data_IF_855574831906
#
_entry.id   IF_855574831906
#
_cell.length_a   1.000
_cell.length_b   1.000
_cell.length_c   1.000
_cell.angle_alpha   90.00
_cell.angle_beta   90.00
_cell.angle_gamma   90.00
#
_symmetry.space_group_name_H-M   'P 1'
#
loop_
_entity.id
_entity.type
_entity.pdbx_description
1 polymer ?
#
# COMPACT_ATOMS: atom_id res chain seq x y z
N UNK A 1 24.94 -13.27 6.85
CA UNK A 1 25.46 -13.83 8.28
C UNK A 1 25.88 -15.35 8.88
N UNK A 2 24.14 -16.40 8.90
CA UNK A 2 23.82 -16.97 8.95
C UNK A 2 25.35 -18.16 8.50
N UNK A 3 25.84 -18.35 7.07
CA UNK A 3 26.85 -18.60 6.26
C UNK A 3 28.32 -18.47 7.33
N UNK A 4 28.73 -17.67 7.64
CA UNK A 4 29.50 -17.30 8.85
C UNK A 4 29.66 -17.95 9.64
N UNK A 5 28.68 -18.24 10.74
CA UNK A 5 28.39 -18.61 11.48
C UNK A 5 28.26 -20.37 11.94
N UNK A 6 28.76 -21.00 10.51
CA UNK A 6 28.64 -22.37 10.09
C UNK A 6 30.18 -23.21 10.61
N UNK A 7 31.28 -22.23 10.15
CA UNK A 7 32.70 -22.34 10.21
C UNK A 7 33.12 -22.64 11.91
N UNK A 8 32.61 -22.02 12.59
CA UNK A 8 33.03 -22.18 14.03
C UNK A 8 31.60 -23.42 14.82
N UNK A 9 30.74 -23.72 14.33
CA UNK A 9 30.19 -25.07 14.15
C UNK A 9 30.79 -26.30 13.64
N UNK A 10 31.48 -26.10 13.05
CA UNK A 10 32.21 -27.61 12.18
C UNK A 10 33.09 -27.03 13.36
N UNK A 11 34.13 -26.25 13.36
CA UNK A 11 35.10 -26.34 14.54
C UNK A 11 35.00 -26.91 15.45
N UNK A 12 33.57 -26.59 16.10
CA UNK A 12 33.25 -27.31 17.58
C UNK A 12 33.35 -28.52 17.90
N UNK A 13 32.89 -28.78 16.65
CA UNK A 13 32.13 -30.38 16.04
C UNK A 13 33.42 -31.25 16.09
N UNK A 14 34.77 -30.91 15.41
CA UNK A 14 35.72 -31.37 15.26
C UNK A 14 36.55 -31.55 16.73
N UNK A 15 36.32 -30.44 17.29
CA UNK A 15 36.54 -30.31 18.64
C UNK A 15 36.57 -31.86 19.64
N UNK A 16 35.04 -32.05 19.68
CA UNK A 16 33.98 -32.73 20.72
C UNK A 16 34.74 -33.96 19.92
N UNK A 17 34.87 -34.40 18.55
CA UNK A 17 35.44 -35.54 17.54
C UNK A 17 36.45 -35.86 18.35
N UNK A 18 37.61 -35.27 18.83
CA UNK A 18 39.11 -35.27 18.80
C UNK A 18 39.06 -36.01 20.24
N UNK A 19 37.69 -36.06 21.27
CA UNK A 19 37.86 -35.94 22.72
C UNK A 19 36.94 -37.50 23.04
N UNK A 20 36.42 -37.74 21.74
CA UNK A 20 35.33 -39.23 22.08
C UNK A 20 36.07 -40.24 22.09
N UNK A 21 35.87 -41.12 22.81
CA UNK A 21 36.73 -42.26 22.89
C UNK A 21 35.13 -43.26 22.66
N UNK A 22 35.47 -44.53 21.96
CA UNK A 22 34.17 -45.63 21.70
C UNK A 22 33.35 -46.25 23.20
N UNK A 23 32.31 -45.96 23.33
CA UNK A 23 31.28 -46.34 24.52
C UNK A 23 31.31 -44.86 25.52
N UNK A 24 32.00 -43.79 25.29
CA UNK A 24 31.33 -42.63 26.16
C UNK A 24 30.24 -42.08 25.83
N UNK A 25 29.28 -41.78 26.71
CA UNK A 25 28.10 -40.98 26.49
C UNK A 25 28.09 -39.90 26.25
N UNK A 26 26.98 -39.32 26.25
CA UNK A 26 26.52 -37.37 25.82
C UNK A 26 27.17 -37.08 26.98
N UNK A 27 26.76 -37.21 27.67
CA UNK A 27 27.27 -36.64 29.12
C UNK A 27 28.32 -36.42 29.89
N UNK A 28 29.39 -37.82 29.25
CA UNK A 28 30.69 -37.87 29.52
C UNK A 28 31.60 -36.83 28.79
N UNK A 29 31.54 -37.03 27.34
CA UNK A 29 31.81 -36.18 26.61
C UNK A 29 31.55 -34.56 26.66
N UNK A 30 30.41 -34.18 27.51
CA UNK A 30 30.30 -32.89 28.17
C UNK A 30 31.13 -32.01 29.48
N UNK A 31 31.49 -33.62 30.17
CA UNK A 31 32.41 -33.22 31.09
C UNK A 31 33.62 -33.37 30.78
N UNK A 32 34.01 -33.58 29.95
CA UNK A 32 35.43 -33.35 29.43
C UNK A 32 35.49 -32.14 28.35
N UNK A 33 34.84 -31.16 27.84
CA UNK A 33 34.77 -30.48 27.17
C UNK A 33 35.37 -29.17 27.54
N UNK A 34 35.23 -28.41 29.09
CA UNK A 34 35.75 -27.63 29.18
C UNK A 34 37.31 -28.06 29.30
N UNK A 35 38.06 -29.34 29.09
CA UNK A 35 39.54 -29.79 28.96
C UNK A 35 40.35 -29.50 27.60
N UNK A 36 39.21 -29.63 26.83
CA UNK A 36 39.24 -29.64 25.31
C UNK A 36 39.04 -27.96 24.73
N UNK A 37 38.12 -27.54 25.63
CA UNK A 37 38.83 -25.70 25.33
C UNK A 37 40.38 -25.37 25.60
N UNK A 38 41.14 -25.86 26.54
CA UNK A 38 42.36 -25.42 26.92
C UNK A 38 43.03 -25.70 26.03
N UNK A 39 42.82 -26.35 25.23
CA UNK A 39 44.16 -26.66 23.96
C UNK A 39 43.24 -26.65 22.90
N UNK A 40 42.79 -25.45 22.55
CA UNK A 40 41.91 -25.58 20.99
C UNK A 40 42.35 -25.99 19.91
N UNK A 41 43.30 -25.70 19.62
CA UNK A 41 44.03 -26.11 18.38
C UNK A 41 44.58 -27.17 18.42
N UNK A 42 44.21 -28.36 19.23
CA UNK A 42 44.59 -29.80 19.43
C UNK A 42 43.74 -30.80 18.62
N UNK A 43 43.21 -30.23 17.34
CA UNK A 43 42.21 -30.92 16.78
C UNK A 43 43.07 -32.65 15.76
N UNK A 44 42.31 -33.44 16.36
CA UNK A 44 42.96 -34.75 16.06
C UNK A 44 41.55 -35.46 14.82
N UNK A 45 42.28 -35.71 13.43
CA UNK A 45 41.30 -36.08 12.85
C UNK A 45 40.76 -37.26 12.96
N UNK A 46 39.66 -38.27 13.45
CA UNK A 46 39.00 -39.11 13.77
C UNK A 46 38.10 -39.74 12.85
N UNK A 47 37.95 -41.20 13.08
CA UNK A 47 36.86 -41.35 12.18
C UNK A 47 35.37 -41.02 12.45
N UNK A 48 35.50 -40.69 13.86
CA UNK A 48 34.13 -39.96 14.22
C UNK A 48 33.95 -38.44 13.71
N UNK A 49 35.04 -37.76 13.62
CA UNK A 49 34.87 -36.89 12.85
C UNK A 49 33.76 -35.87 12.02
N UNK A 50 33.79 -36.94 10.82
CA UNK A 50 32.72 -36.56 9.64
C UNK A 50 30.81 -37.01 10.81
N UNK A 51 30.70 -37.92 11.02
CA UNK A 51 29.45 -38.18 11.82
C UNK A 51 29.17 -36.93 13.15
N UNK A 52 30.65 -36.84 13.51
CA UNK A 52 29.92 -34.98 14.49
C UNK A 52 29.60 -33.86 13.72
N UNK A 53 30.96 -33.29 12.74
CA UNK A 53 30.34 -32.41 11.80
C UNK A 53 28.66 -32.72 11.57
N UNK A 54 28.64 -33.72 10.76
CA UNK A 54 27.13 -33.72 10.01
C UNK A 54 26.26 -33.66 11.38
N UNK A 55 26.01 -34.16 11.90
CA UNK A 55 25.21 -33.92 13.26
C UNK A 55 24.73 -32.47 13.79
N UNK A 56 26.24 -32.03 14.02
CA UNK A 56 26.85 -30.39 14.44
C UNK A 56 25.80 -29.83 13.21
N UNK A 57 26.10 -29.72 11.84
CA UNK A 57 25.12 -29.38 10.62
C UNK A 57 24.08 -29.28 10.82
N UNK A 58 23.18 -30.68 10.91
CA UNK A 58 21.86 -30.60 11.26
C UNK A 58 21.07 -29.95 12.55
N UNK A 59 21.75 -29.69 13.32
CA UNK A 59 20.92 -29.41 14.36
C UNK A 59 21.22 -28.06 14.04
N UNK A 60 22.39 -27.51 13.81
CA UNK A 60 22.50 -26.46 13.28
C UNK A 60 21.35 -25.82 12.19
N UNK A 61 20.92 -26.05 10.94
CA UNK A 61 20.17 -26.13 10.64
C UNK A 61 18.90 -25.93 10.75
N UNK A 62 18.69 -27.05 12.00
CA UNK A 62 17.55 -27.05 12.54
C UNK A 62 16.80 -26.06 13.21
N UNK A 63 17.82 -25.55 14.08
CA UNK A 63 17.93 -24.11 14.94
C UNK A 63 17.50 -23.38 14.26
N UNK A 64 18.33 -22.77 12.93
CA UNK A 64 18.07 -22.17 11.82
C UNK A 64 16.91 -21.88 11.50
N UNK A 65 16.29 -23.26 11.15
CA UNK A 65 15.15 -22.92 10.53
C UNK A 65 13.83 -22.57 11.43
N UNK A 66 14.00 -23.25 12.32
CA UNK A 66 13.18 -22.41 13.86
C UNK A 66 13.14 -21.28 14.31
N UNK A 67 14.29 -20.96 14.37
CA UNK A 67 14.58 -19.39 14.08
C UNK A 67 13.74 -18.55 13.28
N UNK A 68 14.16 -19.03 12.03
CA UNK A 68 13.12 -18.49 11.30
C UNK A 68 11.59 -18.35 10.54
N UNK A 69 11.07 -19.36 11.25
CA UNK A 69 10.00 -20.07 11.28
C UNK A 69 9.28 -19.04 11.95
N UNK A 70 9.92 -19.08 13.53
CA UNK A 70 8.93 -18.63 14.41
C UNK A 70 9.34 -16.73 14.62
N UNK A 71 10.64 -16.61 13.67
CA UNK A 71 10.44 -15.13 13.83
C UNK A 71 8.94 -14.36 13.35
N UNK A 72 8.32 -13.97 13.91
CA UNK A 72 7.40 -12.95 14.17
C UNK A 72 7.84 -11.71 13.19
N UNK A 73 7.24 -11.25 11.35
CA UNK A 73 7.64 -10.12 11.12
C UNK A 73 6.59 -9.09 11.69
N UNK A 74 6.82 -8.88 13.38
CA UNK A 74 6.44 -7.60 13.67
C UNK A 74 6.56 -6.46 13.30
N UNK A 75 5.61 -5.95 12.61
CA UNK A 75 5.81 -4.10 12.29
C UNK A 75 5.60 -2.96 13.30
N UNK A 76 6.65 -2.85 14.42
CA UNK A 76 6.18 -2.16 15.45
C UNK A 76 5.63 -0.38 14.96
N UNK A 77 4.40 -0.06 15.37
CA UNK A 77 3.99 0.86 14.99
C UNK A 77 3.15 0.49 13.84
N UNK A 78 2.55 -0.61 13.28
CA UNK A 78 1.82 -1.08 12.51
C UNK A 78 0.30 -1.84 12.89
N UNK A 79 0.62 -1.81 14.26
CA UNK A 79 -0.49 -2.65 14.96
C UNK A 79 -2.19 -2.72 14.53
N UNK A 80 -2.53 -1.46 13.65
CA UNK A 80 -3.76 -0.86 13.07
C UNK A 80 -3.70 -1.43 12.15
N UNK A 81 -3.02 -1.24 11.36
CA UNK A 81 -2.94 -1.37 9.82
C UNK A 81 -1.37 -0.31 9.06
N UNK A 82 -1.14 -0.86 8.24
CA UNK A 82 0.14 -0.33 7.44
C UNK A 82 -0.10 1.09 6.43
N UNK A 83 -1.66 1.44 6.71
CA UNK A 83 -1.96 2.97 6.26
C UNK A 83 -1.26 3.89 6.64
N UNK A 84 -1.02 4.96 5.86
CA UNK A 84 0.03 6.04 5.89
C UNK A 84 -0.62 7.29 4.90
N UNK A 85 -0.47 8.20 5.27
CA UNK A 85 -0.91 9.23 4.46
C UNK A 85 -0.14 9.10 3.49
N UNK A 86 -0.35 9.27 2.37
CA UNK A 86 0.41 9.29 1.25
C UNK A 86 0.95 10.83 0.58
N UNK A 87 2.19 10.81 0.00
CA UNK A 87 2.69 12.53 -0.25
C UNK A 87 1.68 12.66 -1.55
N UNK A 88 1.33 14.20 -1.23
CA UNK A 88 0.38 14.59 -2.30
C UNK A 88 0.74 14.92 -3.71
N UNK A 89 2.63 14.67 -3.82
CA UNK A 89 3.57 15.15 -4.87
C UNK A 89 2.93 13.82 -5.75
N UNK A 90 3.36 12.57 -5.00
CA UNK A 90 3.27 11.41 -5.86
C UNK A 90 2.01 10.80 -6.33
N UNK A 91 1.04 11.40 -5.28
CA UNK A 91 -0.32 11.30 -5.95
C UNK A 91 -0.88 11.91 -7.20
N UNK A 92 -0.51 13.07 -6.98
CA UNK A 92 -0.56 13.89 -8.27
C UNK A 92 0.07 13.41 -9.55
N UNK A 93 1.46 13.27 -9.56
CA UNK A 93 2.10 12.58 -10.30
C UNK A 93 2.00 11.00 -10.84
N UNK A 94 1.35 10.54 -9.74
CA UNK A 94 0.00 9.44 -10.29
C UNK A 94 -0.98 9.27 -10.77
N UNK A 95 -1.16 10.34 -10.15
CA UNK A 95 -2.92 10.13 -10.99
C UNK A 95 -3.62 11.02 -12.08
N UNK A 96 -2.62 12.26 -11.88
CA UNK A 96 -2.96 13.42 -12.89
C UNK A 96 -2.67 12.98 -14.20
N UNK A 97 -3.56 13.21 -15.05
CA UNK A 97 -3.51 13.49 -16.83
C UNK A 97 -2.70 14.76 -17.24
N UNK A 98 -1.99 14.73 -18.05
CA UNK A 98 -0.99 15.48 -18.35
C UNK A 98 -1.82 16.30 -19.27
N UNK A 99 -2.76 16.76 -19.74
CA UNK A 99 -3.72 17.45 -20.12
C UNK A 99 -4.27 18.47 -18.89
N UNK A 100 -4.24 19.58 -19.00
CA UNK A 100 -4.29 20.57 -17.51
C UNK A 100 -6.06 20.42 -17.23
N UNK A 101 -6.89 20.38 -18.12
CA UNK A 101 -7.95 20.64 -18.11
C UNK A 101 -9.12 19.10 -17.94
N UNK A 102 -8.57 18.16 -18.32
CA UNK A 102 -8.94 16.65 -18.13
C UNK A 102 -8.58 15.95 -16.81
N UNK A 103 -8.70 17.02 -15.45
CA UNK A 103 -8.81 16.46 -14.28
C UNK A 103 -9.63 17.11 -13.34
N UNK A 104 -10.30 16.50 -12.67
CA UNK A 104 -10.72 16.53 -11.22
C UNK A 104 -9.99 17.44 -10.45
N UNK A 105 -10.12 18.48 -9.60
CA UNK A 105 -9.27 19.09 -8.71
C UNK A 105 -10.13 18.15 -7.06
N UNK A 106 -8.98 17.82 -6.48
CA UNK A 106 -9.43 16.93 -5.33
C UNK A 106 -9.02 17.97 -4.35
N UNK A 107 -7.45 18.70 -4.47
CA UNK A 107 -6.99 19.39 -3.30
C UNK A 107 -6.63 20.34 -4.10
N UNK A 108 -5.90 21.52 -3.32
CA UNK A 108 -4.83 22.52 -4.18
C UNK A 108 -3.57 21.66 -4.92
N UNK A 109 -3.14 20.68 -4.10
CA UNK A 109 -2.17 20.24 -4.78
C UNK A 109 -2.17 18.83 -5.40
N UNK A 110 -3.60 18.54 -5.50
CA UNK A 110 -3.78 17.44 -6.00
C UNK A 110 -4.67 17.48 -7.22
N UNK A 111 -4.55 16.35 -7.98
CA UNK A 111 -5.45 16.54 -9.21
C UNK A 111 -5.66 14.90 -9.78
N UNK A 112 -6.87 14.59 -10.03
CA UNK A 112 -7.20 13.25 -10.81
C UNK A 112 -7.36 13.30 -11.97
N UNK A 113 -7.02 12.48 -13.11
CA UNK A 113 -7.37 12.30 -14.28
C UNK A 113 -8.89 12.07 -14.50
N UNK A 114 -9.57 12.39 -15.19
CA UNK A 114 -10.97 12.05 -15.54
C UNK A 114 -11.21 10.59 -16.72
N UNK A 115 -9.83 10.14 -17.25
CA UNK A 115 -10.03 8.82 -17.81
C UNK A 115 -9.38 7.81 -16.72
N UNK A 116 -11.26 6.89 -15.92
CA UNK A 116 -11.00 5.90 -15.40
C UNK A 116 -9.77 5.06 -15.46
N UNK A 117 -9.89 4.55 -16.87
CA UNK A 117 -9.59 3.12 -17.41
C UNK A 117 -8.05 3.46 -17.88
N UNK A 118 -7.29 4.75 -17.39
CA UNK A 118 -6.00 4.63 -17.36
C UNK A 118 -5.32 4.25 -16.44
N UNK A 119 -5.81 5.38 -15.04
CA UNK A 119 -5.78 4.92 -13.60
C UNK A 119 -6.03 4.12 -12.78
N UNK A 120 -7.19 3.20 -13.81
CA UNK A 120 -7.91 2.04 -12.55
C UNK A 120 -8.67 2.36 -11.50
N UNK A 121 -9.12 3.71 -11.28
CA UNK A 121 -9.92 4.29 -10.64
C UNK A 121 -11.33 4.69 -10.53
N UNK A 122 -12.35 4.57 -9.29
CA UNK A 122 -13.59 5.32 -9.99
C UNK A 122 -13.27 6.48 -9.35
N UNK A 123 -13.90 7.19 -10.06
CA UNK A 123 -14.42 9.14 -10.15
C UNK A 123 -15.33 9.39 -9.45
N UNK A 124 -15.89 8.60 -8.09
CA UNK A 124 -16.86 8.59 -7.04
C UNK A 124 -16.30 9.38 -5.93
N UNK A 125 -16.66 10.26 -5.59
CA UNK A 125 -16.18 11.21 -4.88
C UNK A 125 -17.05 11.75 -3.50
N UNK A 126 -16.67 11.63 -2.57
CA UNK A 126 -17.58 12.33 -1.02
C UNK A 126 -16.54 13.47 -0.43
N UNK A 127 -17.36 14.14 -0.64
CA UNK A 127 -16.89 15.54 0.01
C UNK A 127 -17.55 15.70 1.11
N UNK A 128 -16.73 15.81 2.32
CA UNK A 128 -17.39 16.20 3.80
C UNK A 128 -17.20 17.26 4.47
N UNK A 129 -17.83 18.21 5.05
CA UNK A 129 -17.32 19.28 5.57
C UNK A 129 -18.84 19.78 6.43
N UNK A 130 -18.72 20.42 7.14
CA UNK A 130 -19.90 21.28 8.05
C UNK A 130 -20.40 22.80 7.15
N UNK A 131 -21.36 23.49 7.68
CA UNK A 131 -21.93 24.82 6.91
C UNK A 131 -20.32 25.45 6.91
N UNK A 132 -20.25 26.34 5.61
CA UNK A 132 -19.44 27.27 5.64
C UNK A 132 -17.78 26.75 5.73
N UNK A 133 -17.21 24.96 5.69
CA UNK A 133 -16.34 24.40 5.41
C UNK A 133 -15.78 24.71 3.67
N UNK A 134 -16.68 25.80 3.23
CA UNK A 134 -16.12 25.66 1.87
C UNK A 134 -15.90 24.84 1.06
N UNK A 135 -17.01 23.73 0.85
CA UNK A 135 -17.53 22.48 -0.15
C UNK A 135 -17.80 23.27 -1.53
N UNK A 136 -18.54 24.14 -1.41
CA UNK A 136 -18.92 24.65 -2.59
C UNK A 136 -17.81 25.27 -3.43
N UNK A 137 -17.42 26.45 -3.10
CA UNK A 137 -16.04 27.58 -3.15
C UNK A 137 -14.64 26.88 -3.52
N UNK A 138 -14.18 26.05 -2.49
CA UNK A 138 -12.99 25.23 -3.00
C UNK A 138 -13.06 23.84 -3.67
N UNK A 139 -14.06 22.99 -4.10
CA UNK A 139 -14.43 22.10 -5.02
C UNK A 139 -15.49 22.36 -5.73
N UNK A 140 -17.02 22.29 -5.46
CA UNK A 140 -17.89 22.08 -6.62
C UNK A 140 -17.48 23.60 -7.49
N UNK A 141 -17.15 25.10 -7.65
CA UNK A 141 -17.19 25.57 -8.40
C UNK A 141 -15.95 25.57 -9.40
N UNK A 142 -14.65 25.68 -8.44
CA UNK A 142 -13.72 25.42 -9.33
C UNK A 142 -13.73 23.84 -10.47
N UNK A 143 -14.04 22.83 -10.03
CA UNK A 143 -14.26 21.88 -11.11
C UNK A 143 -15.39 22.48 -12.21
N UNK A 144 -16.35 22.55 -11.90
CA UNK A 144 -17.62 23.02 -13.17
C UNK A 144 -16.84 24.38 -13.87
N UNK A 145 -15.97 25.33 -13.21
CA UNK A 145 -15.15 26.24 -14.18
C UNK A 145 -14.23 25.80 -15.00
N UNK A 146 -13.88 24.50 -14.96
CA UNK A 146 -12.55 23.70 -15.98
C UNK A 146 -13.38 23.32 -16.95
N UNK A 147 -14.63 23.13 -17.15
CA UNK A 147 -15.70 23.07 -18.27
C UNK A 147 -15.58 21.89 -18.91
N UNK A 148 -14.85 20.60 -18.46
CA UNK A 148 -14.01 19.80 -19.31
C UNK A 148 -14.99 18.46 -19.45
N UNK A 149 -16.72 18.76 -19.45
CA UNK A 149 -17.62 17.52 -19.16
C UNK A 149 -18.81 18.14 -19.06
N UNK A 150 -19.43 17.46 -19.56
CA UNK A 150 -21.70 17.76 -19.44
C UNK A 150 -21.10 17.80 -17.74
N UNK A 151 -22.55 18.46 -17.30
CA UNK A 151 -22.72 18.64 -15.80
C UNK A 151 -24.11 18.70 -15.90
N UNK A 152 -24.78 17.94 -14.45
CA UNK A 152 -25.60 17.66 -13.87
C UNK A 152 -25.42 18.25 -12.06
N UNK A 153 -25.97 19.19 -11.91
CA UNK A 153 -25.95 19.83 -11.19
C UNK A 153 -27.12 20.25 -10.05
N UNK A 154 -27.11 19.94 -8.67
CA UNK A 154 -28.13 20.54 -8.01
C UNK A 154 -27.64 21.32 -6.75
N UNK A 155 -28.18 22.68 -6.91
CA UNK A 155 -28.14 24.06 -6.32
C UNK A 155 -29.35 24.35 -5.43
N UNK A 156 -29.64 24.36 -4.66
CA UNK A 156 -30.82 24.63 -4.10
C UNK A 156 -30.92 26.20 -3.76
N UNK A 157 -29.85 26.67 -3.37
CA UNK A 157 -29.67 28.30 -3.78
C UNK A 157 -29.33 28.96 -4.54
N UNK A 158 -29.42 28.57 -6.05
CA UNK A 158 -28.56 29.05 -7.31
C UNK A 158 -27.36 30.02 -7.03
N UNK A 159 -26.67 29.40 -5.92
CA UNK A 159 -25.79 29.88 -5.64
C UNK A 159 -24.50 29.65 -7.01
N UNK A 160 -24.45 28.03 -7.29
CA UNK A 160 -23.12 28.40 -7.85
C UNK A 160 -23.31 28.47 -9.32
N UNK A 161 -24.96 28.24 -10.01
CA UNK A 161 -25.42 28.54 -11.21
C UNK A 161 -24.86 30.34 -11.51
N UNK A 162 -25.81 30.85 -10.67
CA UNK A 162 -25.34 32.68 -10.87
C UNK A 162 -23.52 32.90 -11.11
N UNK A 163 -22.88 31.85 -10.36
CA UNK A 163 -21.29 31.81 -9.99
C UNK A 163 -20.76 31.65 -11.42
N UNK A 164 -21.61 30.56 -12.12
CA UNK A 164 -20.53 29.87 -13.00
C UNK A 164 -21.23 29.83 -14.02
N UNK A 165 -22.65 30.31 -14.23
CA UNK A 165 -23.17 30.01 -15.43
C UNK A 165 -22.58 30.91 -16.91
N UNK A 166 -22.39 32.15 -16.37
CA UNK A 166 -21.67 33.11 -17.79
C UNK A 166 -20.27 32.61 -17.90
N UNK A 167 -19.68 31.69 -17.21
CA UNK A 167 -18.15 31.39 -17.80
C UNK A 167 -18.70 30.03 -18.96
N UNK A 168 -19.38 29.28 -18.68
CA UNK A 168 -19.93 27.67 -18.91
C UNK A 168 -20.53 28.50 -20.09
N UNK A 169 -21.82 29.53 -20.16
CA UNK A 169 -22.11 30.38 -21.39
C UNK A 169 -21.21 30.46 -22.31
N UNK A 170 -20.49 31.31 -21.99
CA UNK A 170 -19.44 31.85 -22.47
C UNK A 170 -18.23 31.24 -23.53
N UNK A 171 -17.97 29.29 -23.02
CA UNK A 171 -16.92 28.57 -23.45
C UNK A 171 -18.19 27.48 -24.34
N UNK A 172 -19.57 27.95 -24.62
CA UNK A 172 -20.24 27.41 -25.62
C UNK A 172 -20.96 26.30 -24.74
N UNK A 173 -20.91 26.19 -23.67
CA UNK A 173 -22.02 24.88 -22.79
C UNK A 173 -23.54 25.66 -23.18
N UNK A 174 -24.81 24.79 -23.54
CA UNK A 174 -25.96 25.04 -23.37
C UNK A 174 -26.05 24.72 -21.83
N UNK A 175 -26.79 26.09 -21.38
CA UNK A 175 -27.44 26.03 -19.83
C UNK A 175 -28.94 25.50 -19.78
N UNK A 176 -29.64 24.37 -19.23
CA UNK A 176 -30.50 24.13 -18.82
C UNK A 176 -31.02 23.90 -17.41
N UNK A 177 -31.87 24.57 -17.12
CA UNK A 177 -32.40 25.05 -15.46
C UNK A 177 -33.70 24.42 -15.14
N UNK A 178 -33.60 23.16 -14.39
CA UNK A 178 -34.77 23.03 -14.19
C UNK A 178 -35.22 23.18 -12.63
N UNK A 179 -36.62 24.78 -12.44
CA UNK A 179 -36.93 25.03 -10.93
C UNK A 179 -37.80 24.73 -10.67
N UNK A 180 -37.75 23.42 -9.49
CA UNK A 180 -38.86 23.57 -8.71
C UNK A 180 -39.72 24.31 -7.63
N UNK A 181 -39.22 25.53 -7.84
CA UNK A 181 -39.56 26.40 -7.09
C UNK A 181 -40.25 27.57 -7.81
N UNK A 182 -40.05 28.04 -9.06
CA UNK A 182 -40.23 29.13 -9.82
C UNK A 182 -40.51 28.59 -11.06
N UNK A 183 -41.19 27.52 -11.32
CA UNK A 183 -41.77 26.37 -12.49
C UNK A 183 -42.15 27.63 -13.73
N UNK A 184 -42.11 28.70 -13.73
CA UNK A 184 -42.40 29.62 -14.59
C UNK A 184 -41.24 30.50 -15.20
N UNK A 185 -39.92 30.50 -14.68
CA UNK A 185 -38.77 30.48 -15.44
C UNK A 185 -37.68 29.13 -15.33
N UNK A 186 -38.74 27.49 -15.14
CA UNK A 186 -38.12 26.66 -15.58
C UNK A 186 -38.13 25.76 -17.04
N UNK A 187 -36.61 25.71 -17.13
CA UNK A 187 -37.01 24.51 -18.65
C UNK A 187 -37.91 23.49 -18.64
N UNK A 188 -38.62 22.86 -19.24
CA UNK A 188 -39.43 21.50 -19.90
C UNK A 188 -38.36 20.71 -19.92
N UNK A 189 -38.71 19.49 -18.94
CA UNK A 189 -37.81 18.47 -19.47
C UNK A 189 -38.24 16.78 -20.32
N UNK A 190 -38.67 16.73 -21.23
CA UNK A 190 -39.44 15.26 -21.58
C UNK A 190 -38.63 14.30 -21.51
N UNK A 191 -38.77 12.84 -20.69
CA UNK A 191 -37.91 11.95 -20.80
C UNK A 191 -37.94 11.22 -21.89
N UNK A 192 -39.28 11.31 -22.12
CA UNK A 192 -39.70 9.98 -23.65
C UNK A 192 -38.97 9.93 -24.43
N UNK A 193 -38.47 11.16 -24.97
CA UNK A 193 -37.41 10.65 -26.17
C UNK A 193 -36.11 10.00 -25.86
N UNK A 194 -35.97 9.91 -24.79
CA UNK A 194 -35.05 9.24 -24.52
C UNK A 194 -34.78 7.65 -24.03
N UNK A 195 -36.00 7.37 -23.62
CA UNK A 195 -36.38 6.00 -23.82
C UNK A 195 -36.54 5.26 -25.34
N UNK A 196 -35.29 4.09 -25.24
CA UNK A 196 -35.23 3.55 -26.56
C UNK A 196 -35.87 2.23 -25.88
N UNK A 197 -36.69 1.59 -27.28
CA UNK A 197 -37.64 0.22 -26.73
C UNK A 197 -36.68 -0.66 -26.20
N UNK A 198 -36.85 -1.36 -25.23
CA UNK A 198 -35.79 -3.01 -24.83
C UNK A 198 -36.48 -3.92 -25.87
N UNK A 199 -35.86 -3.69 -27.38
CA UNK A 199 -35.96 -4.66 -27.87
C UNK A 199 -34.53 -5.40 -28.25
N UNK A 200 -34.03 -5.98 -27.38
CA UNK A 200 -32.60 -7.04 -27.49
C UNK A 200 -32.90 -8.06 -25.77
#
# INVERSE_FOLDING_TARGET
MWAALTLPVLYLAALLASGYEEGMTVFDLMGHFSGLLERPFAIRWTPHTPKFMLGALLIYGFSVALYCSTRENRRPGEEHGSAKWGSPKLLDRKYRDKAPFQNTILTQNVRMGLNGKVHRRNLLQIVIGGSGAGKTRFFCKPNLMQANCSFLVTDPKGETMRAVAPLLLKKGYVIKVFDLIDTDHSDAFNPFPYLKDDKD
#
